data_IF_044613527063
#
_entry.id   IF_044613527063
#
_cell.length_a   1.000
_cell.length_b   1.000
_cell.length_c   1.000
_cell.angle_alpha   90.00
_cell.angle_beta   90.00
_cell.angle_gamma   90.00
#
_symmetry.space_group_name_H-M   'P 1'
#
loop_
_entity.id
_entity.type
_entity.pdbx_description
1 polymer ?
#
# COMPACT_ATOMS: atom_id res chain seq x y z
N UNK A 1 36.27 -39.36 -2.43
CA UNK A 1 36.01 -37.97 -2.51
C UNK A 1 36.70 -37.89 -3.84
N UNK A 2 36.05 -37.23 -4.74
CA UNK A 2 36.56 -36.68 -6.21
C UNK A 2 36.72 -34.98 -6.20
N UNK A 3 37.83 -34.30 -5.82
CA UNK A 3 38.28 -32.70 -6.04
C UNK A 3 39.04 -32.71 -7.09
N UNK A 4 37.87 -31.80 -7.93
CA UNK A 4 38.24 -31.03 -8.95
C UNK A 4 40.46 -31.01 -8.83
N UNK A 5 41.06 -30.89 -9.71
CA UNK A 5 42.18 -30.31 -9.92
C UNK A 5 42.38 -28.91 -9.63
N UNK A 6 41.53 -28.36 -10.59
CA UNK A 6 41.03 -27.20 -10.76
C UNK A 6 40.73 -26.29 -9.29
N UNK A 7 39.51 -26.86 -8.31
CA UNK A 7 39.52 -26.81 -7.44
C UNK A 7 40.65 -26.54 -5.94
N UNK A 8 41.53 -28.06 -6.42
CA UNK A 8 41.93 -28.03 -5.21
C UNK A 8 43.08 -27.10 -5.24
N UNK A 9 43.20 -27.04 -6.36
CA UNK A 9 44.19 -25.45 -7.00
C UNK A 9 43.78 -24.32 -5.99
N UNK A 10 42.79 -24.22 -6.23
CA UNK A 10 42.32 -22.55 -6.24
C UNK A 10 42.02 -22.49 -4.25
N UNK A 11 41.62 -23.81 -3.62
CA UNK A 11 41.46 -23.49 -2.26
C UNK A 11 43.19 -23.88 -1.72
N UNK A 12 43.85 -24.69 -2.15
CA UNK A 12 45.62 -24.95 -1.41
C UNK A 12 45.82 -23.79 -1.90
N UNK A 13 45.68 -22.84 -3.20
CA UNK A 13 46.85 -21.44 -2.85
C UNK A 13 46.58 -20.37 -2.09
N UNK A 14 45.03 -20.88 -1.97
CA UNK A 14 44.14 -19.46 -0.82
C UNK A 14 44.54 -19.76 0.53
N UNK A 15 44.96 -21.11 1.05
CA UNK A 15 45.31 -21.96 2.08
C UNK A 15 46.82 -21.36 2.43
N UNK A 16 47.45 -21.45 1.29
CA UNK A 16 48.65 -21.55 1.43
C UNK A 16 49.21 -19.58 1.88
N UNK A 17 48.44 -18.84 0.99
CA UNK A 17 48.80 -17.34 0.62
C UNK A 17 48.39 -17.33 2.37
N UNK A 18 47.09 -17.87 2.90
CA UNK A 18 47.10 -17.43 4.48
C UNK A 18 48.16 -17.82 5.84
N UNK A 19 49.35 -18.88 5.13
CA UNK A 19 50.00 -19.43 5.89
C UNK A 19 49.28 -20.91 7.00
N UNK A 20 48.51 -21.36 6.33
CA UNK A 20 47.55 -22.35 6.78
C UNK A 20 47.85 -23.70 6.56
N UNK A 21 48.86 -23.81 5.89
CA UNK A 21 49.43 -25.43 4.46
C UNK A 21 50.55 -25.06 4.29
N UNK A 22 51.57 -25.26 4.32
CA UNK A 22 52.65 -25.81 3.28
C UNK A 22 52.69 -27.02 2.79
N UNK A 23 53.65 -26.91 1.65
CA UNK A 23 54.37 -27.43 0.95
C UNK A 23 55.97 -28.50 1.09
N UNK A 24 55.49 -29.94 0.59
CA UNK A 24 56.41 -30.42 1.05
C UNK A 24 56.96 -32.00 -0.56
N UNK A 25 57.52 -31.23 -0.95
CA UNK A 25 58.63 -32.65 -2.44
C UNK A 25 59.87 -33.28 -2.23
N UNK A 26 59.89 -33.84 -1.25
CA UNK A 26 61.34 -34.91 -0.92
C UNK A 26 60.96 -36.12 -1.61
N UNK A 27 59.88 -36.63 -1.54
CA UNK A 27 59.78 -38.21 -1.83
C UNK A 27 58.61 -38.26 -2.68
N UNK A 28 57.35 -38.05 -1.45
CA UNK A 28 55.94 -37.45 -2.65
C UNK A 28 55.56 -35.64 -2.32
N UNK A 29 55.06 -35.49 -3.81
CA UNK A 29 54.25 -34.40 -3.30
C UNK A 29 53.25 -34.17 -2.48
N UNK A 30 52.98 -33.51 -1.24
CA UNK A 30 51.77 -33.42 -0.25
C UNK A 30 51.74 -32.15 0.22
N UNK A 31 50.60 -32.16 0.78
CA UNK A 31 50.38 -30.87 1.68
C UNK A 31 50.17 -31.45 3.15
N UNK A 32 51.11 -29.93 3.92
CA UNK A 32 50.81 -30.40 5.57
C UNK A 32 50.03 -28.80 6.15
N UNK A 33 49.52 -29.33 7.72
CA UNK A 33 48.96 -27.92 7.98
C UNK A 33 50.04 -27.52 8.82
N UNK A 34 49.89 -26.27 9.11
CA UNK A 34 50.49 -25.12 9.46
C UNK A 34 50.28 -24.66 11.11
N UNK A 35 50.53 -24.68 12.12
CA UNK A 35 49.74 -24.17 13.11
C UNK A 35 48.66 -23.15 13.04
N UNK A 36 48.48 -22.43 12.31
CA UNK A 36 47.57 -20.82 11.83
C UNK A 36 46.49 -21.94 11.09
N UNK A 37 46.95 -22.76 10.66
CA UNK A 37 45.72 -23.58 9.56
C UNK A 37 44.81 -24.74 10.83
N UNK A 38 45.44 -25.10 11.69
CA UNK A 38 44.83 -25.77 13.06
C UNK A 38 44.12 -24.92 13.84
N UNK A 39 44.77 -23.78 14.09
CA UNK A 39 44.20 -22.32 14.68
C UNK A 39 42.50 -22.06 14.23
N UNK A 40 42.91 -22.13 12.45
CA UNK A 40 41.78 -21.63 11.90
C UNK A 40 40.79 -22.73 11.40
N UNK A 41 40.99 -23.81 11.38
CA UNK A 41 40.32 -24.96 11.40
C UNK A 41 39.57 -25.17 12.71
N UNK A 42 39.89 -25.10 13.54
CA UNK A 42 39.24 -25.35 15.19
C UNK A 42 38.41 -24.19 15.71
N UNK A 43 39.32 -22.68 14.66
CA UNK A 43 37.81 -21.66 15.31
C UNK A 43 36.93 -21.96 14.20
N UNK A 44 36.87 -22.87 12.86
CA UNK A 44 35.61 -22.82 11.98
C UNK A 44 35.71 -21.26 11.26
N UNK A 45 37.21 -21.00 10.81
CA UNK A 45 36.96 -19.42 10.02
C UNK A 45 36.33 -19.40 8.85
N UNK A 46 36.67 -20.61 8.03
CA UNK A 46 35.98 -19.95 6.79
C UNK A 46 34.03 -20.44 6.81
N UNK A 47 33.62 -21.34 8.07
CA UNK A 47 32.26 -21.77 8.44
C UNK A 47 31.63 -20.33 8.77
N UNK A 48 32.09 -19.92 9.63
CA UNK A 48 31.77 -18.32 10.18
C UNK A 48 31.97 -17.47 8.97
N UNK A 49 32.91 -17.55 8.45
CA UNK A 49 32.78 -16.23 7.06
C UNK A 49 31.81 -16.75 6.17
N UNK A 50 31.19 -18.01 6.25
CA UNK A 50 30.31 -18.18 5.26
C UNK A 50 28.64 -17.81 5.70
N UNK A 51 29.08 -17.91 6.97
CA UNK A 51 27.16 -17.64 8.02
C UNK A 51 27.31 -16.41 8.20
N UNK A 52 28.26 -15.59 7.99
CA UNK A 52 28.57 -14.04 7.87
C UNK A 52 28.28 -13.39 6.64
N UNK A 53 28.57 -13.94 5.48
CA UNK A 53 28.04 -13.17 4.14
C UNK A 53 26.85 -14.06 3.85
N UNK A 54 26.18 -14.75 4.41
CA UNK A 54 24.22 -15.53 4.33
C UNK A 54 24.08 -14.23 4.94
N UNK A 55 24.48 -14.06 6.55
CA UNK A 55 23.49 -13.32 7.16
C UNK A 55 23.53 -11.46 6.98
N UNK A 56 24.43 -11.21 6.17
CA UNK A 56 24.49 -9.76 5.47
C UNK A 56 23.66 -9.53 4.27
N UNK A 57 23.31 -10.97 3.32
CA UNK A 57 22.34 -10.86 2.14
C UNK A 57 21.46 -10.60 2.54
N UNK A 58 21.08 -11.88 4.06
CA UNK A 58 19.40 -11.50 3.80
C UNK A 58 19.28 -10.14 4.50
N UNK A 59 20.34 -9.33 5.55
CA UNK A 59 20.34 -8.15 5.55
C UNK A 59 20.06 -6.87 4.95
N UNK A 60 20.47 -7.10 4.00
CA UNK A 60 20.24 -6.39 2.76
C UNK A 60 19.08 -6.47 2.19
N UNK A 61 18.79 -7.72 2.23
CA UNK A 61 17.58 -8.52 1.72
C UNK A 61 16.39 -7.02 2.26
N UNK A 62 16.17 -7.89 3.77
CA UNK A 62 15.39 -7.35 4.30
C UNK A 62 15.00 -5.71 4.71
N UNK A 63 16.14 -5.10 4.59
CA UNK A 63 16.71 -3.66 4.01
C UNK A 63 15.85 -3.10 3.13
N UNK A 64 16.00 -3.55 2.21
CA UNK A 64 15.17 -3.37 1.10
C UNK A 64 13.80 -3.52 1.17
N UNK A 65 13.00 -4.91 1.55
CA UNK A 65 11.77 -5.58 1.52
C UNK A 65 10.72 -4.86 2.45
N UNK A 66 11.39 -4.11 3.52
CA UNK A 66 10.78 -3.62 4.47
C UNK A 66 9.73 -2.06 3.93
N UNK A 67 10.35 -1.35 3.58
CA UNK A 67 10.08 0.17 3.36
C UNK A 67 9.08 -0.41 2.07
N UNK A 68 9.83 -1.13 1.15
CA UNK A 68 8.72 -1.61 -0.02
C UNK A 68 7.03 -2.06 0.14
N UNK A 69 7.80 -3.08 1.27
CA UNK A 69 5.99 -3.30 2.31
C UNK A 69 5.27 -2.20 2.25
N UNK A 70 5.98 -1.84 3.96
CA UNK A 70 5.11 -0.87 4.28
C UNK A 70 4.96 0.21 3.14
N UNK A 71 5.14 0.88 2.35
CA UNK A 71 4.67 1.51 0.94
C UNK A 71 3.86 1.05 0.67
N UNK A 72 3.54 -0.74 0.18
CA UNK A 72 2.50 -1.14 -0.38
C UNK A 72 1.41 -1.03 0.84
N UNK A 73 1.54 -1.47 1.38
CA UNK A 73 0.24 -1.24 2.92
C UNK A 73 -0.15 0.28 2.77
N UNK A 74 0.18 1.16 3.17
CA UNK A 74 -0.25 2.86 3.61
C UNK A 74 -0.66 2.98 1.93
N UNK A 75 -0.37 2.57 1.00
CA UNK A 75 -1.04 2.78 -0.14
C UNK A 75 -2.30 2.19 -0.82
N UNK A 76 -2.67 0.34 -0.05
CA UNK A 76 -3.79 0.16 0.45
C UNK A 76 -4.92 0.75 0.91
N UNK A 77 -4.14 0.97 2.20
CA UNK A 77 -5.16 1.66 3.39
C UNK A 77 -5.24 3.18 2.64
N UNK A 78 -5.04 3.78 2.35
CA UNK A 78 -5.25 5.16 1.64
C UNK A 78 -6.06 4.77 0.04
N UNK A 79 -6.00 4.18 -0.36
CA UNK A 79 -6.93 3.73 -1.41
C UNK A 79 -8.37 3.05 -1.17
N UNK A 80 -8.08 2.53 -0.19
CA UNK A 80 -9.79 2.09 0.67
C UNK A 80 -10.18 3.13 1.52
N UNK A 81 -9.34 4.09 2.03
CA UNK A 81 -10.41 5.87 2.26
C UNK A 81 -10.53 5.67 1.71
N UNK A 82 -9.64 6.77 0.24
CA UNK A 82 -10.16 7.40 -0.69
C UNK A 82 -11.96 6.63 -1.32
N UNK A 83 -11.95 5.69 -1.42
CA UNK A 83 -13.03 5.13 -2.46
C UNK A 83 -14.09 5.11 -1.03
N UNK A 84 -14.09 4.71 0.30
CA UNK A 84 -15.42 5.23 1.45
C UNK A 84 -15.64 6.19 1.31
N UNK A 85 -14.43 7.26 1.34
CA UNK A 85 -14.98 9.29 1.07
C UNK A 85 -15.50 9.32 0.45
N UNK A 86 -15.36 8.88 -1.42
CA UNK A 86 -16.11 8.70 -2.38
C UNK A 86 -17.42 8.50 -2.29
N UNK A 87 -17.90 7.30 -2.12
CA UNK A 87 -18.91 6.83 -1.64
C UNK A 87 -20.11 7.89 -1.11
N UNK A 88 -18.90 7.95 0.59
CA UNK A 88 -19.90 8.84 1.57
C UNK A 88 -20.52 10.46 0.85
N UNK A 89 -19.05 10.94 0.00
CA UNK A 89 -19.58 12.60 -0.89
C UNK A 89 -20.86 12.24 -1.51
N UNK A 90 -20.19 10.94 -2.47
CA UNK A 90 -21.69 10.55 -3.27
C UNK A 90 -23.37 11.17 -2.36
N UNK A 91 -23.17 10.02 -1.53
CA UNK A 91 -24.39 10.08 -0.85
C UNK A 91 -24.71 11.38 -0.51
N UNK A 92 -23.92 12.18 0.13
CA UNK A 92 -24.22 13.50 0.73
C UNK A 92 -24.70 14.75 -0.34
N UNK A 93 -23.78 14.60 -1.77
CA UNK A 93 -24.76 15.00 -3.18
C UNK A 93 -25.59 14.63 -3.27
N UNK A 94 -26.27 13.66 -2.95
CA UNK A 94 -27.86 13.13 -3.77
C UNK A 94 -28.60 13.42 -2.40
N UNK A 95 -27.88 13.31 -1.22
CA UNK A 95 -29.12 14.35 -0.14
C UNK A 95 -28.93 15.61 -0.54
N UNK A 96 -28.32 16.39 -0.43
CA UNK A 96 -28.42 17.55 -1.26
C UNK A 96 -28.89 18.10 -1.94
N UNK A 97 -29.12 17.48 -3.38
CA UNK A 97 -29.78 17.55 -4.68
C UNK A 97 -31.25 16.99 -3.89
N UNK A 98 -31.40 15.93 -3.54
CA UNK A 98 -33.22 15.84 -3.25
C UNK A 98 -33.71 17.26 -2.03
N UNK A 99 -32.93 17.50 -0.89
CA UNK A 99 -33.14 19.00 -0.96
C UNK A 99 -33.57 20.17 -0.97
N UNK A 100 -32.63 20.43 -2.43
CA UNK A 100 -32.84 21.19 -2.96
C UNK A 100 -34.35 21.18 -3.90
N UNK A 101 -34.45 20.06 -4.71
CA UNK A 101 -36.00 19.94 -5.21
C UNK A 101 -36.73 19.85 -4.26
N UNK A 102 -36.85 19.50 -3.32
CA UNK A 102 -37.82 19.65 -2.17
C UNK A 102 -38.17 20.95 -1.83
N UNK A 103 -37.05 22.13 -1.37
CA UNK A 103 -37.25 23.70 -1.84
C UNK A 103 -37.93 23.87 -2.31
N UNK A 104 -36.93 24.10 -3.98
CA UNK A 104 -37.30 24.39 -5.28
C UNK A 104 -38.95 24.06 -5.52
N UNK A 105 -39.59 22.60 -4.88
CA UNK A 105 -40.96 22.51 -4.94
C UNK A 105 -41.58 23.54 -4.21
N UNK A 106 -41.75 23.63 -2.90
CA UNK A 106 -42.31 24.79 -2.18
C UNK A 106 -42.37 25.93 -2.63
N UNK A 107 -40.88 26.57 -2.95
CA UNK A 107 -41.01 27.91 -3.35
C UNK A 107 -42.03 27.90 -4.88
N UNK A 108 -42.05 27.39 -5.46
CA UNK A 108 -43.34 26.83 -6.67
C UNK A 108 -44.55 26.67 -6.56
N UNK A 109 -44.85 26.31 -5.44
CA UNK A 109 -46.42 26.01 -4.48
C UNK A 109 -46.18 27.52 -4.08
N UNK A 110 -45.86 28.01 -3.36
CA UNK A 110 -45.92 29.58 -2.34
C UNK A 110 -46.01 30.33 -3.54
N UNK A 111 -45.05 30.27 -4.54
CA UNK A 111 -45.65 31.37 -5.71
C UNK A 111 -46.97 30.82 -6.40
N UNK A 112 -47.71 29.65 -6.58
CA UNK A 112 -48.88 29.68 -7.08
C UNK A 112 -49.49 30.27 -5.90
N UNK A 113 -49.40 29.98 -4.86
CA UNK A 113 -50.62 30.64 -3.88
C UNK A 113 -50.40 32.07 -3.61
N UNK A 114 -49.60 32.70 -3.96
CA UNK A 114 -49.48 34.25 -3.72
C UNK A 114 -50.33 34.50 -5.29
N UNK A 115 -50.14 34.11 -6.56
CA UNK A 115 -50.39 34.58 -7.59
C UNK A 115 -52.36 34.31 -7.41
N UNK A 116 -52.86 33.38 -6.60
CA UNK A 116 -53.90 32.70 -6.72
C UNK A 116 -54.74 33.98 -5.38
N UNK A 117 -53.59 34.09 -4.67
CA UNK A 117 -53.91 35.23 -3.28
C UNK A 117 -54.13 36.75 -4.21
N UNK A 118 -53.49 37.25 -4.65
CA UNK A 118 -53.52 38.45 -5.77
C UNK A 118 -55.05 38.61 -7.16
N UNK A 119 -55.69 37.75 -7.04
CA UNK A 119 -56.66 37.72 -7.68
C UNK A 119 -57.71 37.63 -7.52
N UNK A 120 -58.18 38.58 -6.25
CA UNK A 120 -59.81 38.61 -5.92
C UNK A 120 -60.76 38.93 -6.84
N UNK A 121 -60.76 39.32 -7.94
CA UNK A 121 -61.61 39.48 -8.98
C UNK A 121 -62.87 38.80 -8.86
N UNK A 122 -62.56 36.72 -9.06
CA UNK A 122 -63.61 35.83 -9.67
C UNK A 122 -64.78 35.22 -8.13
N UNK A 123 -63.97 35.96 -6.85
CA UNK A 123 -65.04 35.93 -5.99
C UNK A 123 -66.41 36.84 -5.94
N UNK A 124 -66.29 37.81 -6.38
CA UNK A 124 -67.39 38.84 -5.96
C UNK A 124 -68.35 39.04 -7.44
N UNK A 125 -67.94 38.54 -8.42
CA UNK A 125 -68.89 38.14 -9.08
C UNK A 125 -70.10 37.08 -9.18
N UNK A 126 -69.38 35.88 -8.53
CA UNK A 126 -70.60 34.77 -8.16
C UNK A 126 -71.26 35.32 -6.78
N UNK A 127 -71.17 36.12 -6.17
CA UNK A 127 -71.70 36.99 -4.74
C UNK A 127 -72.78 37.94 -5.44
N UNK A 128 -73.08 38.70 -6.13
CA UNK A 128 -73.64 39.03 -7.02
C UNK A 128 -74.83 38.80 -7.62
N UNK A 129 -74.61 37.55 -8.37
CA UNK A 129 -75.98 37.39 -8.99
C UNK A 129 -76.38 36.40 -8.48
N UNK A 130 -76.36 35.50 -6.98
CA UNK A 130 -77.36 35.20 -6.13
C UNK A 130 -78.18 36.00 -5.31
N UNK A 131 -77.96 37.18 -5.51
CA UNK A 131 -78.99 37.98 -4.49
C UNK A 131 -79.77 39.29 -5.08
N UNK A 132 -79.69 39.18 -6.50
CA UNK A 132 -80.64 39.92 -7.47
C UNK A 132 -81.88 39.12 -8.12
N UNK A 133 -81.97 38.15 -8.10
CA UNK A 133 -83.30 36.88 -8.46
C UNK A 133 -84.11 36.66 -7.41
N UNK A 134 -84.52 37.13 -6.60
CA UNK A 134 -85.51 37.68 -5.92
C UNK A 134 -86.05 38.94 -5.76
N UNK A 135 -87.16 39.40 -5.77
CA UNK A 135 -87.88 40.49 -5.14
C UNK A 135 -88.57 41.25 -6.98
N UNK A 136 -89.77 40.34 -6.99
CA UNK A 136 -90.75 41.56 -7.54
C UNK A 136 -90.35 41.62 -9.52
#
# INVERSE_FOLDING_TARGET
>A
MKCNRFELEKISSELYQNKEIGYYDYDFKGLYIEEKGVASYSNKKYYSLFINWITDSIKLGVQIFIPVLSLLIAYMALSLKLKNTNIENERRIIHLENKLKYFEKQVKELDARLEASQNPIKLNSIRKDKTTGRFN
#
